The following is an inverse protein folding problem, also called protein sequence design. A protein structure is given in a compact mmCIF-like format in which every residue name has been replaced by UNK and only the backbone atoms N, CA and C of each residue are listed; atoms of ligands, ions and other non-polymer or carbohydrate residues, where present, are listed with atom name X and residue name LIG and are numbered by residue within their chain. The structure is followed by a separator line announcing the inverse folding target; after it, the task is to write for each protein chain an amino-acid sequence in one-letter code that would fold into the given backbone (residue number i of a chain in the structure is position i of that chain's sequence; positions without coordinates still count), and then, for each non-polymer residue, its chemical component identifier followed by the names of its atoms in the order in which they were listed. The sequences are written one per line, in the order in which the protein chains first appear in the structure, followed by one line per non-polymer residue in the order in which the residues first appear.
data_IF_795456925233
#
_entry.id   IF_795456925233
#
_cell.length_a   1.000
_cell.length_b   1.000
_cell.length_c   1.000
_cell.angle_alpha   90.00
_cell.angle_beta   90.00
_cell.angle_gamma   90.00
#
_symmetry.space_group_name_H-M   'P 1'
#
loop_
_entity.id
_entity.type
_entity.pdbx_description
1 polymer ?
#
# COMPACT_ATOMS: atom_id res chain seq x y z
N UNK A 1 -20.28 3.17 4.14
CA UNK A 1 -19.78 2.35 3.86
C UNK A 1 -18.92 1.44 4.40
N UNK A 2 -17.69 1.51 4.28
CA UNK A 2 -16.20 1.43 4.74
C UNK A 2 -16.62 1.62 6.55
N UNK A 3 -17.19 1.66 6.73
CA UNK A 3 -17.28 1.27 8.48
C UNK A 3 -16.57 -0.07 9.43
N UNK A 4 -16.78 -1.00 8.55
CA UNK A 4 -16.73 -2.17 8.95
C UNK A 4 -15.59 -3.09 8.04
N UNK A 5 -15.22 -2.76 6.74
CA UNK A 5 -14.65 -3.24 5.64
C UNK A 5 -12.79 -2.91 5.92
N UNK A 6 -11.76 -3.63 5.83
CA UNK A 6 -10.48 -3.72 5.18
C UNK A 6 -10.41 -4.42 3.82
N UNK A 7 -10.20 -2.72 3.58
CA UNK A 7 -9.88 -3.08 1.88
C UNK A 7 -8.28 -3.23 1.73
N UNK A 8 -7.69 -3.77 1.02
CA UNK A 8 -5.95 -4.01 0.85
C UNK A 8 -6.37 -4.22 -1.04
N UNK A 9 -5.19 -3.12 -1.47
CA UNK A 9 -5.22 -3.39 -2.57
C UNK A 9 -3.43 -3.82 -3.15
N UNK A 10 -3.03 -4.54 -4.11
CA UNK A 10 -1.65 -4.84 -4.38
C UNK A 10 -1.75 -5.40 -5.77
N UNK A 11 -0.62 -4.33 -6.42
CA UNK A 11 -0.35 -5.01 -7.40
C UNK A 11 0.77 -6.59 -7.39
N UNK A 12 0.40 -7.10 -8.54
CA UNK A 12 1.28 -8.58 -8.33
C UNK A 12 2.93 -7.87 -9.01
N UNK A 13 2.54 -6.60 -9.47
CA UNK A 13 4.27 -6.27 -10.63
C UNK A 13 3.79 -4.63 -9.86
N UNK A 14 5.25 -3.90 -10.24
CA UNK A 14 5.15 -2.39 -10.84
C UNK A 14 5.43 -2.03 -12.47
N UNK A 15 5.44 -1.36 -12.97
CA UNK A 15 5.31 -0.89 -14.42
C UNK A 15 6.27 -1.91 -15.42
N UNK A 16 5.61 -2.55 -16.16
CA UNK A 16 6.69 -2.82 -17.31
C UNK A 16 6.79 -2.55 -18.53
N UNK A 17 7.43 -1.86 -19.23
CA UNK A 17 7.49 -1.35 -20.74
C UNK A 17 8.39 -2.18 -21.25
N UNK A 18 8.46 -2.77 -22.08
CA UNK A 18 9.25 -3.80 -22.78
C UNK A 18 10.76 -3.34 -23.10
N UNK A 19 10.73 -1.96 -23.86
CA UNK A 19 12.19 -1.16 -23.80
C UNK A 19 12.49 -1.11 -22.30
N UNK A 20 12.41 -0.39 -21.52
CA UNK A 20 12.76 0.17 -20.89
C UNK A 20 13.18 -0.95 -19.43
N UNK A 21 12.55 -2.04 -19.44
CA UNK A 21 12.65 -3.48 -18.76
C UNK A 21 13.88 -4.15 -18.53
N UNK A 22 14.92 -3.16 -19.62
CA UNK A 22 16.07 -4.19 -19.88
C UNK A 22 17.45 -3.42 -19.62
N UNK A 23 16.71 -2.00 -18.87
CA UNK A 23 17.30 -1.21 -18.26
C UNK A 23 17.66 -1.66 -16.87
N UNK A 24 18.58 -1.21 -15.63
CA UNK A 24 18.82 -1.88 -14.39
C UNK A 24 17.48 -0.91 -13.44
N UNK A 25 17.31 0.18 -14.23
CA UNK A 25 16.39 0.91 -13.57
C UNK A 25 14.67 0.54 -13.51
N UNK A 26 14.52 -0.09 -14.98
CA UNK A 26 12.80 -0.56 -15.02
C UNK A 26 13.07 -2.08 -14.68
N UNK A 27 13.99 -2.63 -14.08
CA UNK A 27 13.83 -3.96 -13.39
C UNK A 27 13.81 -3.52 -11.89
N UNK A 28 14.10 -2.87 -11.13
CA UNK A 28 13.64 -1.94 -10.22
C UNK A 28 12.40 -1.60 -10.18
N UNK A 29 11.64 -1.33 -11.00
CA UNK A 29 10.38 -0.48 -11.20
C UNK A 29 9.89 -1.41 -11.57
N UNK A 30 9.71 -2.53 -12.41
CA UNK A 30 9.11 -4.03 -11.98
C UNK A 30 8.36 -4.55 -10.66
N UNK A 31 9.58 -5.07 -9.90
CA UNK A 31 9.55 -4.96 -8.83
C UNK A 31 8.93 -4.05 -7.32
N UNK A 32 8.57 -2.98 -8.12
CA UNK A 32 8.03 -1.89 -7.12
C UNK A 32 6.30 -2.06 -7.77
N UNK A 33 5.82 -3.18 -6.71
CA UNK A 33 4.41 -2.97 -6.68
C UNK A 33 3.36 -2.00 -6.10
N UNK A 34 2.59 -1.63 -6.37
CA UNK A 34 1.57 -0.85 -5.84
C UNK A 34 0.99 -1.24 -4.39
N UNK A 35 0.81 -0.52 -3.60
CA UNK A 35 0.44 -1.29 -2.38
C UNK A 35 -0.60 -0.21 -1.84
N UNK A 36 -1.36 -0.64 -1.41
CA UNK A 36 -2.41 0.34 -0.12
C UNK A 36 -3.76 -0.32 0.69
N UNK A 37 -3.72 0.03 1.81
CA UNK A 37 -4.08 -0.45 2.66
C UNK A 37 -5.42 1.02 3.42
N UNK A 38 -6.69 0.39 3.39
CA UNK A 38 -7.83 1.36 3.92
C UNK A 38 -8.30 0.54 5.37
N UNK A 39 -8.34 1.22 6.38
CA UNK A 39 -8.60 0.43 7.10
C UNK A 39 -10.48 0.75 8.19
N UNK A 40 -10.95 -0.05 8.67
CA UNK A 40 -12.36 0.40 8.80
C UNK A 40 -12.58 2.10 9.23
N UNK A 41 -13.71 2.25 9.48
CA UNK A 41 -13.55 3.73 9.57
C UNK A 41 -14.11 4.03 11.27
N UNK A 42 -14.40 2.58 11.86
CA UNK A 42 -14.94 2.78 13.22
C UNK A 42 -13.59 1.72 13.88
N UNK A 43 -13.27 0.99 13.37
CA UNK A 43 -12.10 0.63 13.86
C UNK A 43 -11.02 1.69 14.06
N UNK A 44 -10.73 2.69 13.25
CA UNK A 44 -9.87 3.88 13.68
C UNK A 44 -10.05 4.77 14.55
N UNK A 45 -11.51 4.85 15.27
CA UNK A 45 -11.93 5.49 16.48
C UNK A 45 -11.68 4.70 18.07
N UNK A 46 -11.57 3.35 17.53
CA UNK A 46 -11.26 2.90 19.03
C UNK A 46 -9.59 3.14 19.34
N UNK A 47 -9.66 3.02 20.33
CA UNK A 47 -7.81 3.40 21.28
C UNK A 47 -6.36 2.56 20.38
N UNK A 48 -7.07 1.48 20.44
CA UNK A 48 -6.39 0.40 19.59
C UNK A 48 -5.69 0.79 17.99
N UNK A 49 -7.24 0.88 17.41
CA UNK A 49 -6.96 1.52 16.03
C UNK A 49 -6.41 2.52 15.93
N UNK A 50 -6.70 3.49 16.75
CA UNK A 50 -6.14 4.70 16.32
C UNK A 50 -4.62 4.70 16.61
N UNK A 51 -4.01 3.95 17.45
CA UNK A 51 -3.07 3.67 17.40
C UNK A 51 -1.92 2.82 16.16
N UNK A 52 -3.03 1.80 15.90
CA UNK A 52 -2.25 1.15 14.37
C UNK A 52 -2.23 2.11 13.38
N UNK A 53 -3.41 2.87 13.07
CA UNK A 53 -3.34 3.60 11.94
C UNK A 53 -2.86 5.14 12.20
N UNK A 54 -1.71 5.70 13.35
CA UNK A 54 -0.64 6.43 13.76
C UNK A 54 0.32 5.66 12.89
N UNK A 55 0.91 4.36 13.10
CA UNK A 55 2.17 3.39 13.35
C UNK A 55 1.80 3.18 11.21
N UNK A 56 0.59 3.08 10.67
CA UNK A 56 0.59 2.82 9.63
C UNK A 56 0.97 4.23 8.58
N UNK A 57 0.55 5.27 8.92
CA UNK A 57 0.82 6.68 8.83
C UNK A 57 2.19 6.86 8.58
N UNK A 58 2.75 6.71 10.16
CA UNK A 58 4.38 6.97 10.05
C UNK A 58 5.58 6.12 9.31
N UNK A 59 4.79 4.57 8.73
CA UNK A 59 5.33 3.94 7.88
C UNK A 59 5.49 4.32 6.57
N UNK A 60 4.44 4.94 6.54
CA UNK A 60 3.93 4.74 4.69
C UNK A 60 5.02 5.06 3.72
N UNK A 61 6.07 5.66 4.22
CA UNK A 61 7.26 6.19 3.35
C UNK A 61 8.10 5.84 3.29
N UNK A 62 8.50 4.42 4.67
CA UNK A 62 9.92 3.75 4.23
C UNK A 62 9.77 3.01 3.74
#
# INVERSE_FOLDING_TARGET
ELDDALVIVMADHGHRFAKLRETHQGQLEERLPFFAISLPAKFRQTEHGRKMYTNLMKNKDR
#
